data_IF_926811120313
#
_entry.id   IF_926811120313
#
_cell.length_a   1.000
_cell.length_b   1.000
_cell.length_c   1.000
_cell.angle_alpha   90.00
_cell.angle_beta   90.00
_cell.angle_gamma   90.00
#
_symmetry.space_group_name_H-M   'P 1'
#
loop_
_entity.id
_entity.type
_entity.pdbx_description
1 polymer ?
#
# COMPACT_ATOMS: atom_id res chain seq x y z
N UNK A 1 -0.72 -42.90 19.21
CA UNK A 1 -1.19 -41.68 18.12
C UNK A 1 -0.24 -41.84 16.74
N UNK A 2 -0.96 -41.91 15.61
CA UNK A 2 -0.33 -41.72 14.53
C UNK A 2 0.40 -40.60 14.10
N UNK A 3 1.89 -40.25 13.85
CA UNK A 3 1.95 -39.06 13.35
C UNK A 3 1.90 -38.73 12.15
N UNK A 4 0.49 -37.50 11.88
CA UNK A 4 -0.06 -37.02 10.52
C UNK A 4 1.17 -37.10 9.70
N UNK A 5 1.24 -37.91 8.85
CA UNK A 5 2.11 -36.82 7.86
C UNK A 5 1.44 -36.12 7.15
N UNK A 6 2.54 -35.03 7.16
CA UNK A 6 2.10 -33.83 6.25
C UNK A 6 1.83 -34.47 4.99
N UNK A 7 1.17 -33.95 4.34
CA UNK A 7 0.86 -34.61 2.91
C UNK A 7 2.22 -34.34 2.45
N UNK A 8 2.84 -35.08 1.33
CA UNK A 8 4.20 -34.45 0.55
C UNK A 8 3.57 -34.18 -0.54
N UNK A 9 3.58 -32.24 -0.88
CA UNK A 9 2.93 -31.94 -1.84
C UNK A 9 3.50 -31.78 -3.26
N UNK A 10 3.45 -33.17 -3.60
CA UNK A 10 4.06 -33.59 -5.30
C UNK A 10 3.19 -33.29 -6.29
N UNK A 11 2.73 -31.73 -6.46
CA UNK A 11 2.50 -30.83 -7.92
C UNK A 11 3.72 -30.40 -8.31
N UNK A 12 3.39 -29.53 -9.05
CA UNK A 12 3.93 -28.55 -10.01
C UNK A 12 4.65 -27.49 -8.95
N UNK A 13 5.57 -27.00 -9.15
CA UNK A 13 6.42 -26.12 -8.24
C UNK A 13 5.34 -25.10 -7.86
N UNK A 14 4.58 -24.22 -8.73
CA UNK A 14 3.55 -23.27 -8.15
C UNK A 14 2.61 -24.22 -7.68
N UNK A 15 2.04 -24.70 -7.66
CA UNK A 15 1.01 -25.97 -6.82
C UNK A 15 1.79 -25.68 -5.45
N UNK A 16 2.55 -26.07 -5.39
CA UNK A 16 3.46 -26.35 -4.14
C UNK A 16 3.73 -24.86 -3.43
N UNK A 17 3.42 -23.52 -4.21
CA UNK A 17 3.90 -22.17 -3.36
C UNK A 17 2.12 -21.87 -3.44
N UNK A 18 1.26 -22.50 -4.01
CA UNK A 18 -0.07 -21.69 -3.42
C UNK A 18 -0.17 -22.33 -2.33
N UNK A 19 -0.15 -23.88 -1.89
CA UNK A 19 -0.24 -24.78 -0.86
C UNK A 19 0.61 -24.42 -0.05
N UNK A 20 1.34 -23.86 -0.04
CA UNK A 20 2.11 -23.33 1.06
C UNK A 20 2.20 -21.85 1.60
N UNK A 21 1.71 -21.17 1.10
CA UNK A 21 1.14 -19.82 1.34
C UNK A 21 -0.20 -19.73 1.74
N UNK A 22 -0.80 -20.60 1.65
CA UNK A 22 -2.16 -21.38 2.24
C UNK A 22 -2.28 -21.68 3.49
N UNK A 23 -0.96 -22.47 3.44
CA UNK A 23 -0.83 -22.90 5.42
C UNK A 23 0.28 -21.94 5.59
N UNK A 24 1.00 -20.93 5.47
CA UNK A 24 1.09 -20.06 5.67
C UNK A 24 0.46 -18.95 6.41
N UNK A 25 -0.10 -18.59 5.46
CA UNK A 25 -1.48 -17.28 5.83
C UNK A 25 -1.50 -16.96 7.23
N UNK A 26 -2.36 -17.98 8.04
CA UNK A 26 -2.94 -18.11 9.28
C UNK A 26 -1.55 -17.58 10.20
N UNK A 27 -0.34 -18.43 9.53
CA UNK A 27 1.05 -18.27 10.21
C UNK A 27 1.50 -16.87 10.35
N UNK A 28 1.62 -16.31 9.03
CA UNK A 28 1.49 -14.88 8.73
C UNK A 28 0.77 -13.72 8.95
N UNK A 29 -0.86 -14.00 9.25
CA UNK A 29 -1.45 -13.21 10.03
C UNK A 29 -1.16 -13.10 11.64
N UNK A 30 -0.72 -14.24 11.84
CA UNK A 30 -0.85 -14.27 13.49
C UNK A 30 0.79 -13.67 13.95
N UNK A 31 1.65 -13.77 13.26
CA UNK A 31 3.43 -13.49 13.42
C UNK A 31 2.98 -11.99 12.68
N UNK A 32 2.53 -11.53 11.90
CA UNK A 32 2.15 -9.79 11.76
C UNK A 32 0.87 -8.91 13.09
N UNK A 33 0.47 -9.91 13.48
CA UNK A 33 -0.11 -9.35 14.35
C UNK A 33 0.65 -9.22 15.66
N UNK A 34 1.09 -10.15 16.05
CA UNK A 34 2.17 -10.09 17.29
C UNK A 34 3.44 -9.48 17.41
N UNK A 35 4.01 -9.15 16.01
CA UNK A 35 4.84 -8.42 15.35
C UNK A 35 5.28 -6.81 15.91
N UNK A 36 6.42 -6.37 16.40
CA UNK A 36 6.18 -4.87 16.85
C UNK A 36 6.24 -4.29 15.65
N UNK A 37 6.71 -5.23 14.52
CA UNK A 37 7.16 -4.25 13.69
C UNK A 37 6.00 -4.20 12.32
N UNK A 38 5.00 -5.41 12.56
CA UNK A 38 3.70 -5.38 11.83
C UNK A 38 2.95 -3.91 12.46
N UNK A 39 2.74 -4.56 14.13
CA UNK A 39 1.73 -3.55 14.69
C UNK A 39 2.71 -2.03 14.25
N UNK A 40 3.60 -1.74 14.01
CA UNK A 40 4.36 -0.49 14.21
C UNK A 40 4.05 0.37 12.43
N UNK A 41 3.77 -0.59 11.41
CA UNK A 41 3.62 -0.71 10.25
C UNK A 41 2.13 0.01 10.09
N UNK A 42 0.85 -1.14 10.64
CA UNK A 42 -0.42 -0.80 10.94
C UNK A 42 -0.38 0.67 11.84
N UNK A 43 -0.16 0.82 12.95
CA UNK A 43 -0.36 2.40 13.45
C UNK A 43 -0.59 3.22 12.02
N UNK A 44 0.46 3.41 11.60
CA UNK A 44 0.22 3.93 10.35
C UNK A 44 -0.98 4.45 9.50
N UNK A 45 -1.39 3.30 9.61
CA UNK A 45 -3.39 2.76 8.91
C UNK A 45 -3.88 4.22 9.37
N UNK A 46 -4.14 4.93 8.67
CA UNK A 46 -5.27 6.29 9.21
C UNK A 46 -4.80 7.05 10.58
N UNK A 47 -3.71 7.37 10.17
CA UNK A 47 -3.16 8.31 11.36
C UNK A 47 -3.23 9.38 10.72
N UNK A 48 -3.20 10.27 12.17
CA UNK A 48 -2.97 11.58 11.90
C UNK A 48 -2.17 12.20 10.69
N UNK A 49 -1.00 11.22 11.17
CA UNK A 49 0.52 12.21 10.44
C UNK A 49 0.00 12.20 8.96
N UNK A 50 -0.74 10.82 8.38
CA UNK A 50 -0.94 10.56 7.13
C UNK A 50 -1.86 12.15 6.30
N UNK A 51 -2.84 12.45 7.15
CA UNK A 51 -4.11 13.49 7.09
C UNK A 51 -2.82 14.82 7.03
N UNK A 52 -2.09 14.65 8.13
CA UNK A 52 -1.23 16.14 8.26
C UNK A 52 -0.21 15.97 6.62
N UNK A 53 0.16 15.01 6.56
CA UNK A 53 1.36 15.14 5.40
C UNK A 53 0.28 15.67 3.94
N UNK A 54 -0.80 15.05 3.69
CA UNK A 54 -1.96 15.43 2.61
C UNK A 54 -1.88 16.98 2.71
N UNK A 55 -2.23 17.45 3.86
CA UNK A 55 -2.67 18.85 4.44
C UNK A 55 -1.46 19.90 3.86
N UNK A 56 -0.01 19.46 3.84
CA UNK A 56 0.98 19.82 3.73
C UNK A 56 1.40 19.65 2.18
N UNK A 57 0.68 18.64 1.57
CA UNK A 57 0.80 18.43 -0.30
C UNK A 57 -0.29 19.30 -0.45
N UNK A 58 -1.20 20.01 0.02
CA UNK A 58 -2.66 20.86 -0.39
C UNK A 58 -2.15 22.36 0.19
N UNK A 59 -1.20 22.76 0.53
CA UNK A 59 -0.27 24.11 0.69
C UNK A 59 -0.72 24.81 -0.62
N UNK A 60 -1.42 25.76 -0.35
CA UNK A 60 -1.86 26.80 -0.92
C UNK A 60 -1.15 28.42 -0.74
N UNK A 61 -0.26 28.66 0.40
CA UNK A 61 -0.08 29.91 0.93
C UNK A 61 0.70 30.79 0.19
N UNK A 62 -0.14 31.96 -0.02
CA UNK A 62 -0.11 32.91 -0.72
C UNK A 62 1.73 33.91 -0.68
N UNK A 63 2.13 33.73 0.40
CA UNK A 63 3.40 33.87 0.93
C UNK A 63 4.27 32.77 0.35
N UNK A 64 5.76 32.82 -0.46
CA UNK A 64 6.29 32.01 -0.86
C UNK A 64 5.68 30.99 -2.49
N UNK A 65 6.57 29.98 -2.37
CA UNK A 65 6.16 29.12 -3.61
C UNK A 65 5.24 28.36 -3.20
N UNK A 66 3.96 27.92 -3.09
CA UNK A 66 3.02 26.74 -3.08
C UNK A 66 3.41 25.52 -3.78
N UNK A 67 3.37 24.71 -2.58
CA UNK A 67 3.28 23.51 -3.30
C UNK A 67 2.23 23.22 -3.92
N UNK A 68 1.06 23.00 -3.49
CA UNK A 68 -0.12 22.65 -4.39
C UNK A 68 -0.66 23.65 -5.38
N UNK A 69 -0.02 23.80 -6.24
CA UNK A 69 -0.28 24.80 -7.76
C UNK A 69 -1.27 24.71 -8.54
N UNK A 70 -2.45 25.47 -8.62
CA UNK A 70 -3.61 25.25 -9.27
C UNK A 70 -4.07 26.55 -9.93
N UNK A 71 -3.35 27.68 -10.40
CA UNK A 71 -3.45 28.96 -10.57
C UNK A 71 -3.87 29.01 -12.30
N UNK A 72 -4.82 29.20 -13.26
CA UNK A 72 -5.08 29.23 -13.95
C UNK A 72 -3.83 29.68 -15.07
N UNK A 73 -3.42 30.82 -14.67
CA UNK A 73 -2.70 31.76 -15.31
C UNK A 73 -1.45 31.13 -15.15
N UNK A 74 -0.91 29.73 -14.18
CA UNK A 74 0.23 29.75 -13.88
C UNK A 74 1.06 29.76 -15.29
N UNK A 75 2.25 30.44 -15.37
CA UNK A 75 3.39 30.83 -16.94
C UNK A 75 3.84 29.90 -17.23
N UNK A 76 4.48 28.95 -16.75
CA UNK A 76 5.07 27.38 -17.14
C UNK A 76 3.79 26.26 -17.01
N UNK A 77 2.76 26.39 -16.28
CA UNK A 77 1.77 24.97 -17.09
C UNK A 77 2.23 23.91 -15.84
N UNK A 78 2.73 24.47 -15.10
CA UNK A 78 3.16 23.09 -14.23
C UNK A 78 2.53 23.25 -12.95
N UNK A 79 1.05 23.47 -13.22
CA UNK A 79 -0.06 22.97 -11.93
C UNK A 79 0.04 21.47 -11.51
N UNK A 80 -0.16 21.48 -10.17
CA UNK A 80 -0.40 20.14 -9.62
C UNK A 80 -1.77 19.65 -9.86
N UNK A 81 -1.86 18.23 -10.49
CA UNK A 81 -2.74 18.04 -11.09
C UNK A 81 -3.60 16.98 -10.19
N UNK A 82 -2.83 16.48 -9.19
CA UNK A 82 -3.46 15.56 -8.16
C UNK A 82 -2.28 14.97 -7.52
N UNK A 83 -2.15 15.04 -5.89
CA UNK A 83 -1.54 13.62 -4.95
C UNK A 83 -2.09 12.70 -4.99
N UNK A 84 -1.06 11.96 -4.70
CA UNK A 84 -0.79 10.50 -5.05
C UNK A 84 -1.09 9.80 -3.73
N UNK A 85 -1.24 8.79 -2.98
CA UNK A 85 -1.06 8.60 -1.41
C UNK A 85 -0.73 6.87 -1.99
N UNK A 86 0.20 6.33 -1.43
CA UNK A 86 0.87 4.93 -0.90
C UNK A 86 0.96 4.31 0.24
N UNK A 87 -0.13 3.98 0.55
CA UNK A 87 0.28 3.08 2.32
C UNK A 87 0.63 1.35 2.19
N UNK A 88 1.63 1.67 1.98
CA UNK A 88 2.33 -0.04 1.74
C UNK A 88 1.42 -1.05 3.02
N UNK A 89 0.81 -2.02 2.85
CA UNK A 89 0.48 -2.63 4.21
C UNK A 89 1.27 -4.26 3.63
N UNK A 90 0.68 -5.01 4.44
CA UNK A 90 1.46 -6.47 4.75
C UNK A 90 1.36 -7.06 3.39
N UNK A 91 0.29 -7.24 2.93
CA UNK A 91 -0.15 -7.52 1.35
C UNK A 91 -0.40 -6.75 0.45
N UNK A 92 -0.38 -5.80 0.42
CA UNK A 92 -1.05 -4.91 -0.75
C UNK A 92 -0.65 -3.52 -0.43
N UNK A 93 -0.89 -2.41 -1.38
CA UNK A 93 -0.53 -1.42 -1.65
C UNK A 93 -2.36 -0.83 -1.76
N UNK A 94 -2.65 0.33 -0.31
CA UNK A 94 -3.77 0.80 -0.39
C UNK A 94 -2.59 2.01 -1.12
N UNK A 95 -3.72 2.76 -2.40
CA UNK A 95 -3.89 3.82 -2.84
C UNK A 95 -4.62 4.79 -3.49
N UNK A 96 -4.61 5.61 -3.40
CA UNK A 96 -5.47 6.68 -3.40
C UNK A 96 -5.13 8.05 -4.24
N UNK A 97 -5.91 8.83 -4.68
CA UNK A 97 -5.48 10.30 -5.16
C UNK A 97 -6.79 11.29 -4.76
N UNK A 98 -5.92 12.05 -4.73
CA UNK A 98 -6.63 13.56 -3.98
C UNK A 98 -6.49 14.52 -4.99
N UNK A 99 -7.09 15.50 -5.34
CA UNK A 99 -7.36 16.40 -6.46
C UNK A 99 -8.68 17.63 -5.17
N UNK A 100 -7.68 18.96 -5.24
CA UNK A 100 -8.17 19.69 -4.26
C UNK A 100 -8.67 18.78 -3.23
N UNK A 101 -7.43 18.58 -2.48
CA UNK A 101 -8.22 18.10 -1.39
C UNK A 101 -9.13 17.16 -0.75
N UNK A 102 -9.55 16.44 -2.12
CA UNK A 102 -10.51 15.61 -2.03
C UNK A 102 -10.48 14.54 -2.74
N UNK A 103 -10.58 13.42 -2.20
CA UNK A 103 -10.14 12.09 -2.47
C UNK A 103 -11.12 11.39 -3.83
N UNK A 104 -10.14 11.44 -5.18
CA UNK A 104 -10.86 11.03 -6.29
C UNK A 104 -11.01 9.72 -6.77
N UNK A 105 -9.68 9.12 -5.96
CA UNK A 105 -9.74 7.59 -6.68
C UNK A 105 -9.26 7.07 -5.53
N UNK A 106 -9.80 5.53 -5.49
CA UNK A 106 -9.04 4.47 -4.03
C UNK A 106 -9.11 3.29 -4.93
N UNK A 107 -8.59 1.95 -4.68
CA UNK A 107 -7.88 0.88 -5.26
C UNK A 107 -6.75 0.17 -4.00
N UNK A 108 -7.05 -0.91 -4.64
CA UNK A 108 -5.76 -1.61 -3.34
C UNK A 108 -5.21 -2.64 -4.38
N UNK A 109 -3.72 -2.82 -4.47
CA UNK A 109 -3.23 -3.38 -5.22
C UNK A 109 -2.66 -4.90 -4.41
N UNK A 110 -2.92 -5.52 -5.18
CA UNK A 110 -2.32 -7.08 -4.49
C UNK A 110 -1.36 -7.73 -5.29
N UNK A 111 -0.33 -8.06 -5.13
CA UNK A 111 0.81 -8.84 -5.49
C UNK A 111 -0.18 -9.80 -6.51
N UNK A 112 0.17 -9.58 -7.65
CA UNK A 112 -0.58 -10.75 -9.21
C UNK A 112 0.46 -12.14 -9.09
N UNK A 113 -0.16 -13.05 -9.27
CA UNK A 113 1.18 -14.48 -8.76
C UNK A 113 1.72 -14.56 -10.45
N UNK A 114 1.74 -13.18 -11.32
CA UNK A 114 2.35 -13.30 -12.68
C UNK A 114 3.88 -12.66 -12.65
N UNK A 115 4.03 -11.29 -11.51
CA UNK A 115 5.25 -10.69 -11.65
C UNK A 115 6.40 -11.56 -11.43
N UNK A 116 6.91 -12.20 -11.45
CA UNK A 116 8.05 -13.17 -10.58
C UNK A 116 8.83 -14.00 -11.83
N UNK A 117 8.22 -13.64 -13.06
CA UNK A 117 9.24 -14.54 -14.68
C UNK A 117 9.78 -13.67 -15.01
N UNK A 118 10.44 -12.62 -14.50
CA UNK A 118 11.68 -11.81 -15.31
C UNK A 118 12.38 -10.96 -13.98
N UNK A 119 13.55 -12.35 -14.00
CA UNK A 119 14.47 -12.20 -13.66
C UNK A 119 15.24 -13.29 -13.89
#
# INVERSE_FOLDING_TARGET
>A
MPLSLSPVIARTPFDIGVRVGELARPVSDTYMQQSSAGQAVHRWHAHPFVAALLRVLGDRAPEGLPIYRDDPADPDDENTLATAVFAIRDAAIDFTIHQHGTQRFATRIVPSAHARSAS
#
